data_IF_508494158227
#
_entry.id   IF_508494158227
#
_cell.length_a   1.000
_cell.length_b   1.000
_cell.length_c   1.000
_cell.angle_alpha   90.00
_cell.angle_beta   90.00
_cell.angle_gamma   90.00
#
_symmetry.space_group_name_H-M   'P 1'
#
loop_
_entity.id
_entity.type
_entity.pdbx_description
1 polymer ?
#
# COMPACT_ATOMS: atom_id res chain seq x y z
N UNK A 1 -4.99 29.37 -11.49
CA UNK A 1 -4.13 28.03 -11.09
C UNK A 1 -3.40 27.37 -12.42
N UNK A 2 -2.12 27.11 -12.38
CA UNK A 2 -1.87 26.41 -14.05
C UNK A 2 -2.14 24.76 -14.50
N UNK A 3 -2.63 24.78 -15.76
CA UNK A 3 -3.07 23.49 -16.22
C UNK A 3 -2.22 22.44 -15.53
N UNK A 4 -3.05 20.76 -15.34
CA UNK A 4 -1.96 19.99 -14.85
C UNK A 4 -1.01 19.81 -16.15
N UNK A 5 -0.99 20.40 -17.41
CA UNK A 5 -0.06 20.26 -18.08
C UNK A 5 1.44 20.87 -18.37
N UNK A 6 1.07 22.44 -17.34
CA UNK A 6 1.74 23.48 -17.53
C UNK A 6 2.52 23.10 -15.95
N UNK A 7 2.12 22.87 -15.50
CA UNK A 7 2.41 22.53 -13.72
C UNK A 7 3.74 21.40 -13.90
N UNK A 8 5.00 21.95 -13.65
CA UNK A 8 6.17 21.56 -13.47
C UNK A 8 6.19 20.86 -12.42
N UNK A 9 6.27 19.59 -12.73
CA UNK A 9 6.21 18.32 -11.46
C UNK A 9 8.02 17.93 -11.39
N UNK A 10 8.31 17.48 -9.96
CA UNK A 10 9.37 17.51 -9.15
C UNK A 10 9.37 16.18 -8.33
N UNK A 11 10.05 15.25 -8.70
CA UNK A 11 9.73 13.77 -8.43
C UNK A 11 11.14 13.33 -7.33
N UNK A 12 11.35 13.25 -6.47
CA UNK A 12 12.64 13.60 -5.58
C UNK A 12 12.60 11.48 -5.27
N UNK A 13 13.11 11.06 -5.72
CA UNK A 13 14.07 9.54 -5.43
C UNK A 13 14.00 8.62 -6.98
N UNK A 14 15.12 7.78 -6.85
CA UNK A 14 14.97 7.22 -7.95
C UNK A 14 14.45 5.53 -7.71
N UNK A 15 13.84 5.59 -6.47
CA UNK A 15 13.40 3.60 -6.34
C UNK A 15 11.65 3.65 -6.68
N UNK A 16 11.58 2.47 -6.20
CA UNK A 16 10.68 1.81 -7.31
C UNK A 16 8.96 3.33 -6.66
N UNK A 17 9.04 4.00 -5.47
CA UNK A 17 8.23 4.57 -5.16
C UNK A 17 8.11 5.94 -6.09
N UNK A 18 9.43 6.44 -5.97
CA UNK A 18 9.55 7.50 -7.27
C UNK A 18 9.40 7.32 -8.10
N UNK A 19 10.07 6.42 -8.90
CA UNK A 19 9.47 6.14 -10.26
C UNK A 19 7.62 6.00 -10.72
N UNK A 20 7.24 4.83 -10.19
CA UNK A 20 5.66 5.00 -10.01
C UNK A 20 5.19 5.93 -9.54
N UNK A 21 5.33 7.09 -8.80
CA UNK A 21 4.87 8.48 -8.84
C UNK A 21 5.07 8.76 -10.09
N UNK A 22 6.04 9.34 -10.44
CA UNK A 22 6.58 9.94 -11.78
C UNK A 22 5.50 9.54 -12.88
N UNK A 23 5.68 8.05 -13.36
CA UNK A 23 4.46 7.58 -14.21
C UNK A 23 3.11 7.63 -14.17
N UNK A 24 2.72 7.55 -12.40
CA UNK A 24 1.30 7.40 -12.59
C UNK A 24 0.97 9.08 -12.56
N UNK A 25 2.09 10.35 -12.15
CA UNK A 25 1.39 11.34 -12.91
C UNK A 25 1.11 12.28 -14.21
N UNK A 26 2.43 11.49 -15.06
CA UNK A 26 2.74 11.28 -16.75
C UNK A 26 0.76 10.75 -17.05
N UNK A 27 0.92 9.63 -16.63
CA UNK A 27 -0.53 8.81 -17.15
C UNK A 27 -1.73 9.93 -16.58
N UNK A 28 -1.93 10.75 -15.80
CA UNK A 28 -2.72 11.52 -15.20
C UNK A 28 -2.93 12.60 -15.81
N UNK A 29 -1.73 13.19 -16.95
CA UNK A 29 -1.84 14.15 -17.74
C UNK A 29 -1.23 15.21 -17.10
N UNK A 30 0.15 15.24 -16.36
CA UNK A 30 1.28 15.88 -16.52
C UNK A 30 2.11 15.75 -17.07
N UNK A 31 2.71 17.15 -18.14
CA UNK A 31 3.70 16.75 -18.75
C UNK A 31 4.97 16.91 -18.62
N UNK A 32 5.54 17.84 -17.47
CA UNK A 32 6.38 18.45 -17.01
C UNK A 32 6.87 17.68 -16.03
N UNK A 33 7.11 16.06 -16.03
CA UNK A 33 7.43 15.64 -14.84
C UNK A 33 9.00 15.25 -14.85
N UNK A 34 9.84 15.46 -13.63
CA UNK A 34 11.23 15.18 -13.73
C UNK A 34 11.69 14.40 -12.26
N UNK A 35 12.14 13.61 -12.92
CA UNK A 35 12.81 12.48 -11.44
C UNK A 35 13.90 13.12 -10.99
N UNK A 36 14.37 13.42 -9.97
CA UNK A 36 15.45 13.73 -9.84
C UNK A 36 16.19 12.79 -8.20
N UNK A 37 17.14 12.08 -8.53
CA UNK A 37 17.66 11.40 -7.59
C UNK A 37 19.48 11.26 -7.56
N UNK A 38 20.40 10.81 -6.71
CA UNK A 38 21.63 10.67 -6.22
C UNK A 38 21.81 9.13 -6.92
N UNK A 39 20.90 8.01 -7.00
CA UNK A 39 21.54 7.29 -7.95
C UNK A 39 19.62 6.70 -8.38
N UNK A 40 20.06 6.52 -10.02
CA UNK A 40 18.98 4.96 -10.65
C UNK A 40 19.27 4.01 -10.44
N UNK A 41 20.41 3.35 -10.45
CA UNK A 41 20.81 1.96 -10.15
C UNK A 41 21.39 1.21 -9.25
N UNK A 42 21.37 1.91 -7.89
CA UNK A 42 22.07 2.05 -6.94
C UNK A 42 20.73 2.17 -5.20
N UNK A 43 19.51 1.66 -5.56
CA UNK A 43 18.54 2.17 -4.62
C UNK A 43 18.27 1.12 -3.90
N UNK A 44 17.79 1.08 -2.41
CA UNK A 44 17.11 0.07 -1.83
C UNK A 44 15.84 -0.78 -2.49
N UNK A 45 15.15 -0.23 -3.54
CA UNK A 45 14.78 -0.77 -4.53
C UNK A 45 15.28 -2.25 -5.67
N UNK A 46 16.44 -2.20 -5.79
CA UNK A 46 17.15 -2.67 -6.42
C UNK A 46 17.41 -4.31 -5.22
N UNK A 47 17.61 -3.98 -4.39
CA UNK A 47 17.98 -5.36 -3.30
C UNK A 47 16.45 -5.84 -2.62
N UNK A 48 15.77 -5.23 -2.87
CA UNK A 48 14.52 -6.02 -2.06
C UNK A 48 13.93 -6.97 -2.78
N UNK A 49 13.77 -7.93 -2.25
CA UNK A 49 13.20 -9.59 -2.37
C UNK A 49 12.63 -9.69 -3.81
N UNK A 50 11.57 -8.28 -4.12
CA UNK A 50 10.61 -8.42 -5.01
C UNK A 50 9.15 -9.34 -4.92
N UNK A 51 8.99 -9.86 -3.96
CA UNK A 51 7.68 -10.15 -3.55
C UNK A 51 6.92 -8.88 -3.84
N UNK A 52 5.25 -9.58 -4.13
CA UNK A 52 4.05 -8.95 -3.65
C UNK A 52 3.43 -9.51 -2.61
N UNK A 53 3.75 -9.13 -1.11
CA UNK A 53 2.70 -9.54 0.33
C UNK A 53 3.31 -8.66 1.07
N UNK A 54 1.90 -7.82 1.94
CA UNK A 54 2.18 -6.80 2.43
C UNK A 54 2.52 -7.39 3.96
N UNK A 55 3.44 -6.60 4.33
CA UNK A 55 3.65 -7.14 5.96
C UNK A 55 2.74 -6.93 7.03
N UNK A 56 2.81 -7.09 8.04
CA UNK A 56 2.02 -7.58 9.15
C UNK A 56 1.93 -6.06 9.46
N UNK A 57 0.43 -5.31 9.80
CA UNK A 57 0.54 -3.89 10.51
C UNK A 57 0.59 -4.12 12.02
N UNK A 58 1.24 -2.95 12.85
CA UNK A 58 1.33 -3.07 13.95
C UNK A 58 -0.65 -3.13 14.57
N UNK A 59 -0.85 -3.69 15.60
CA UNK A 59 -1.56 -4.51 16.04
C UNK A 59 -2.78 -3.36 16.04
N UNK A 60 -2.75 -2.01 16.33
CA UNK A 60 -2.94 -0.42 16.48
C UNK A 60 -3.46 -0.29 15.10
N UNK A 61 -3.26 -0.36 14.00
CA UNK A 61 -3.09 0.06 12.53
C UNK A 61 -4.55 -0.15 12.16
N UNK A 62 -5.19 0.80 11.55
CA UNK A 62 -6.29 0.55 11.18
C UNK A 62 -5.54 0.16 9.69
N UNK A 63 -6.68 -1.44 9.34
CA UNK A 63 -6.05 -1.95 7.76
C UNK A 63 -6.70 -1.43 6.73
N UNK A 64 -7.91 -0.62 6.67
CA UNK A 64 -8.55 -0.23 5.68
C UNK A 64 -7.79 0.53 4.60
N UNK A 65 -6.69 1.50 5.15
CA UNK A 65 -5.97 2.41 3.79
C UNK A 65 -4.82 1.33 3.31
N UNK A 66 -3.92 0.41 4.22
CA UNK A 66 -3.72 -0.59 3.70
C UNK A 66 -4.61 -1.65 2.29
N UNK A 67 -5.15 -1.92 3.00
CA UNK A 67 -5.76 -3.34 1.88
C UNK A 67 -6.34 -2.46 0.65
N UNK A 68 -6.63 -0.86 0.92
CA UNK A 68 -7.20 -0.76 -0.48
C UNK A 68 -5.90 -0.22 -1.22
N UNK A 69 -4.99 -0.12 -0.65
CA UNK A 69 -3.59 -0.03 -1.49
C UNK A 69 -3.10 -1.59 -2.19
N UNK A 70 -3.38 -2.40 -1.18
CA UNK A 70 -2.99 -4.19 -1.77
C UNK A 70 -3.86 -4.36 -3.19
N UNK A 71 -4.99 -3.98 -3.09
CA UNK A 71 -6.26 -4.01 -3.93
C UNK A 71 -5.63 -3.38 -5.38
N UNK A 72 -5.78 -2.18 -5.46
CA UNK A 72 -4.99 -1.53 -6.39
C UNK A 72 -3.49 -1.81 -6.58
N UNK A 73 -2.98 -1.75 -6.43
CA UNK A 73 -1.41 -2.28 -6.62
C UNK A 73 -1.31 -3.60 -7.36
N UNK A 74 -2.16 -4.98 -6.60
CA UNK A 74 -2.01 -6.09 -7.11
C UNK A 74 -2.88 -5.75 -8.37
N UNK A 75 -3.93 -5.54 -8.59
CA UNK A 75 -4.38 -4.93 -10.02
C UNK A 75 -3.78 -4.37 -11.10
N UNK A 76 -3.14 -3.59 -10.65
CA UNK A 76 -2.29 -2.53 -11.52
C UNK A 76 -0.88 -3.52 -12.01
N UNK A 77 -0.35 -4.35 -11.15
CA UNK A 77 1.17 -5.47 -11.16
C UNK A 77 0.01 -6.15 -12.38
N UNK A 78 -1.11 -6.94 -12.06
CA UNK A 78 -1.77 -8.02 -12.74
C UNK A 78 -1.78 -7.36 -14.35
N UNK A 79 -2.12 -6.03 -14.62
CA UNK A 79 -2.60 -5.58 -15.81
C UNK A 79 -1.29 -5.58 -16.48
N UNK A 80 -0.05 -5.13 -15.74
CA UNK A 80 1.09 -5.08 -16.37
C UNK A 80 1.60 -6.50 -17.02
N UNK A 81 1.11 -7.46 -16.30
CA UNK A 81 1.65 -8.78 -16.76
C UNK A 81 0.94 -9.02 -17.79
N UNK A 82 -0.19 -9.02 -18.01
CA UNK A 82 -0.86 -8.78 -19.02
C UNK A 82 -0.82 -8.38 -20.09
N UNK A 83 0.11 -7.30 -20.16
CA UNK A 83 0.76 -6.67 -21.38
C UNK A 83 1.92 -6.72 -21.68
N UNK A 84 2.36 -7.03 -20.87
CA UNK A 84 4.95 -6.81 -20.98
C UNK A 84 4.93 -8.08 -20.06
N UNK A 85 4.05 -8.82 -19.34
CA UNK A 85 5.01 -10.10 -19.08
C UNK A 85 6.45 -9.86 -18.69
N UNK A 86 6.98 -10.65 -18.96
CA UNK A 86 8.34 -10.92 -18.91
C UNK A 86 9.64 -9.56 -19.40
N UNK A 87 9.19 -9.14 -19.98
CA UNK A 87 9.94 -7.42 -20.32
C UNK A 87 9.35 -6.83 -18.99
N UNK A 88 8.27 -6.82 -18.48
CA UNK A 88 8.47 -6.04 -16.98
C UNK A 88 8.92 -6.85 -15.92
N UNK A 89 9.44 -8.24 -16.55
CA UNK A 89 10.21 -8.77 -15.40
C UNK A 89 9.62 -9.56 -14.13
N UNK A 90 7.75 -9.67 -14.33
CA UNK A 90 7.15 -9.64 -13.73
C UNK A 90 6.45 -11.16 -14.29
N UNK A 91 5.90 -12.17 -12.83
CA UNK A 91 5.56 -13.14 -12.82
C UNK A 91 4.64 -13.61 -11.88
N UNK A 92 3.79 -14.86 -12.04
CA UNK A 92 2.81 -15.48 -10.75
C UNK A 92 3.36 -16.87 -10.19
N UNK A 93 3.69 -16.70 -9.19
CA UNK A 93 4.20 -17.90 -8.27
C UNK A 93 3.32 -18.75 -7.49
N UNK A 94 3.26 -20.19 -6.99
CA UNK A 94 2.58 -21.06 -6.18
C UNK A 94 3.39 -20.31 -4.50
N UNK A 95 2.92 -20.24 -3.68
CA UNK A 95 3.73 -19.68 -2.46
C UNK A 95 3.27 -20.49 -1.33
N UNK A 96 4.14 -20.97 -0.59
CA UNK A 96 3.68 -21.31 0.88
C UNK A 96 4.29 -20.74 2.01
N UNK A 97 3.80 -20.29 2.92
CA UNK A 97 4.64 -19.51 4.29
C UNK A 97 3.87 -20.42 5.32
N UNK A 98 4.91 -20.44 6.47
CA UNK A 98 4.33 -21.37 7.17
C UNK A 98 5.27 -20.47 8.59
N UNK A 99 4.92 -20.90 9.53
CA UNK A 99 5.16 -20.24 10.93
C UNK A 99 5.11 -21.64 12.41
N UNK A 100 6.07 -21.64 13.06
CA UNK A 100 6.60 -22.12 14.06
C UNK A 100 5.55 -21.25 15.08
N UNK A 101 5.58 -19.87 15.11
CA UNK A 101 4.86 -19.45 16.01
C UNK A 101 3.14 -19.58 15.80
N UNK A 102 2.65 -19.81 16.46
CA UNK A 102 1.49 -20.45 16.91
C UNK A 102 0.19 -19.61 15.71
N UNK A 103 -0.93 -19.92 15.48
CA UNK A 103 -1.71 -19.38 14.11
C UNK A 103 -1.92 -18.06 14.66
N UNK A 104 -2.16 -16.98 13.73
CA UNK A 104 -1.93 -15.47 14.14
C UNK A 104 -3.34 -15.12 14.34
N UNK A 105 -3.57 -14.19 15.40
CA UNK A 105 -5.12 -14.13 16.29
C UNK A 105 -6.35 -13.71 15.13
N UNK A 106 -5.38 -13.13 13.91
CA UNK A 106 -6.47 -13.45 12.07
C UNK A 106 -5.96 -14.42 11.57
N UNK A 107 -6.67 -15.13 11.22
CA UNK A 107 -6.82 -16.36 10.15
C UNK A 107 -7.20 -16.08 8.86
N UNK A 108 -6.97 -14.76 8.17
CA UNK A 108 -7.33 -14.81 7.22
C UNK A 108 -6.63 -13.34 7.22
N UNK A 109 -5.31 -12.92 6.15
CA UNK A 109 -4.84 -11.80 6.22
C UNK A 109 -5.46 -10.40 5.73
N UNK A 110 -5.68 -9.24 5.60
CA UNK A 110 -6.18 -8.63 4.93
C UNK A 110 -6.18 -8.35 3.62
N UNK A 111 -5.35 -8.84 2.99
CA UNK A 111 -5.04 -9.05 2.02
C UNK A 111 -5.06 -10.49 1.14
N UNK A 112 -5.49 -11.26 1.74
CA UNK A 112 -5.74 -12.53 1.16
C UNK A 112 -6.69 -12.61 -0.37
N UNK A 113 -8.03 -12.10 0.18
CA UNK A 113 -9.00 -11.61 -0.92
C UNK A 113 -8.30 -10.93 -2.56
N UNK A 114 -6.94 -10.46 -2.26
CA UNK A 114 -5.72 -10.21 -3.57
C UNK A 114 -5.36 -11.36 -4.07
N UNK A 115 -4.79 -12.16 -3.84
CA UNK A 115 -3.78 -13.06 -4.52
C UNK A 115 -4.53 -14.30 -4.58
N UNK A 116 -4.53 -15.14 -5.82
CA UNK A 116 -4.63 -16.11 -6.65
C UNK A 116 -5.06 -17.40 -5.05
N UNK A 117 -5.99 -18.18 -5.44
CA UNK A 117 -5.78 -19.22 -4.47
C UNK A 117 -5.75 -19.40 -3.72
N UNK A 118 -5.83 -18.37 -2.69
CA UNK A 118 -5.47 -18.66 -0.80
C UNK A 118 -5.92 -19.80 -0.20
N UNK A 119 -5.38 -20.32 0.65
CA UNK A 119 -5.87 -21.55 1.41
C UNK A 119 -5.19 -21.52 2.58
N UNK A 120 -5.42 -22.07 3.69
CA UNK A 120 -4.50 -22.33 4.82
C UNK A 120 -4.48 -23.86 4.62
N UNK A 121 -3.23 -23.94 5.22
CA UNK A 121 -2.55 -25.37 5.08
C UNK A 121 -2.88 -26.14 6.00
N UNK A 122 -2.87 -27.59 6.04
CA UNK A 122 -3.06 -28.33 6.80
C UNK A 122 -1.86 -28.30 8.08
N UNK A 123 -1.96 -29.24 8.62
CA UNK A 123 -0.62 -29.47 9.48
C UNK A 123 0.44 -30.50 8.89
N UNK A 124 0.14 -31.30 7.87
CA UNK A 124 0.64 -32.13 7.49
C UNK A 124 1.53 -31.42 6.19
N UNK A 125 0.53 -30.61 5.23
CA UNK A 125 1.02 -29.45 4.37
C UNK A 125 1.69 -28.81 4.89
N UNK A 126 1.73 -27.79 5.94
CA UNK A 126 2.88 -27.09 6.67
C UNK A 126 4.15 -27.46 7.22
N UNK A 127 3.94 -28.99 7.68
CA UNK A 127 5.13 -29.77 8.31
C UNK A 127 6.24 -30.09 7.25
N UNK A 128 5.44 -30.47 5.72
CA UNK A 128 5.86 -30.94 4.31
C UNK A 128 7.11 -29.36 4.09
N UNK A 129 6.71 -28.18 4.28
CA UNK A 129 7.76 -27.05 4.16
C UNK A 129 8.51 -26.74 5.49
N UNK A 130 8.19 -27.05 6.32
CA UNK A 130 8.67 -26.85 7.67
C UNK A 130 8.72 -28.02 8.89
N UNK A 131 9.10 -28.89 9.55
CA UNK A 131 8.31 -29.94 10.49
C UNK A 131 7.88 -29.81 12.21
N UNK A 132 8.54 -28.68 12.17
CA UNK A 132 7.93 -27.38 13.24
C UNK A 132 6.91 -26.45 12.77
N UNK A 133 6.66 -26.18 11.47
CA UNK A 133 5.32 -25.32 11.64
C UNK A 133 3.94 -26.09 12.20
N UNK A 134 3.79 -24.75 13.04
CA UNK A 134 1.69 -24.82 13.47
C UNK A 134 0.73 -24.23 12.72
N UNK A 135 1.24 -23.79 11.58
CA UNK A 135 0.22 -22.88 11.18
C UNK A 135 1.17 -22.84 9.38
N UNK A 136 0.00 -22.18 8.52
CA UNK A 136 0.27 -21.70 7.38
C UNK A 136 -0.50 -21.26 6.25
N UNK A 137 -0.24 -20.82 5.25
CA UNK A 137 -0.81 -20.51 4.48
C UNK A 137 -0.28 -21.06 2.65
N UNK A 138 -1.13 -21.18 1.67
CA UNK A 138 -0.60 -21.16 0.39
C UNK A 138 -1.29 -20.45 -0.70
N UNK A 139 -1.01 -19.71 -1.32
CA UNK A 139 -1.42 -18.82 -2.75
C UNK A 139 -1.05 -18.48 -3.77
N UNK A 140 -1.62 -17.81 -4.78
CA UNK A 140 -0.76 -17.56 -5.71
C UNK A 140 0.06 -16.01 -6.16
N UNK A 141 1.24 -15.46 -5.84
CA UNK A 141 1.15 -14.41 -5.40
C UNK A 141 2.19 -13.66 -6.49
N UNK A 142 2.24 -12.55 -6.50
CA UNK A 142 3.01 -12.22 -8.01
C UNK A 142 4.62 -11.83 -7.72
N UNK A 143 5.60 -11.79 -8.03
CA UNK A 143 7.12 -11.95 -8.24
C UNK A 143 7.34 -10.85 -9.38
N UNK A 144 8.28 -9.90 -8.76
CA UNK A 144 9.00 -9.25 -9.90
C UNK A 144 10.92 -9.26 -9.56
N UNK A 145 11.52 -9.19 -10.50
CA UNK A 145 12.99 -8.87 -10.74
C UNK A 145 12.94 -7.36 -10.57
N UNK A 146 13.61 -7.33 -9.65
CA UNK A 146 13.27 -5.51 -9.35
C UNK A 146 13.92 -4.60 -10.15
N UNK A 147 15.52 -5.16 -10.94
CA UNK A 147 16.52 -4.30 -11.43
C UNK A 147 15.32 -4.28 -12.67
N UNK A 148 15.11 -5.10 -13.91
CA UNK A 148 13.96 -5.43 -14.53
C UNK A 148 13.07 -4.73 -14.34
N UNK A 149 12.38 -4.68 -13.69
CA UNK A 149 10.74 -3.45 -13.38
C UNK A 149 11.06 -2.34 -13.01
N UNK A 150 12.39 -2.09 -12.61
CA UNK A 150 13.14 -0.80 -12.30
C UNK A 150 13.36 0.11 -13.29
N UNK A 151 14.24 -0.68 -14.85
CA UNK A 151 14.36 -0.24 -15.89
C UNK A 151 13.33 -0.11 -16.37
N UNK A 152 12.45 -1.10 -16.71
CA UNK A 152 11.08 -0.98 -17.62
C UNK A 152 10.34 0.23 -16.88
N UNK A 153 10.14 0.18 -15.86
CA UNK A 153 9.22 2.05 -15.27
C UNK A 153 9.91 2.78 -15.90
N UNK A 154 11.59 3.18 -15.82
CA UNK A 154 12.01 4.35 -16.50
C UNK A 154 12.04 4.37 -18.28
N UNK A 155 11.49 3.37 -19.22
CA UNK A 155 11.41 3.54 -20.36
C UNK A 155 10.03 3.83 -20.21
N UNK A 156 8.84 3.45 -19.51
CA UNK A 156 7.74 3.54 -19.64
C UNK A 156 7.57 5.28 -19.64
N UNK A 157 7.94 6.15 -18.34
CA UNK A 157 8.37 7.33 -18.15
C UNK A 157 8.68 7.93 -19.19
N UNK A 158 9.85 7.79 -19.64
CA UNK A 158 10.42 8.38 -21.07
C UNK A 158 9.79 8.04 -22.21
N UNK A 159 8.87 7.08 -22.42
CA UNK A 159 7.83 6.93 -23.09
C UNK A 159 6.68 7.95 -23.01
N UNK A 160 6.49 8.68 -22.08
CA UNK A 160 5.48 9.81 -21.37
C UNK A 160 6.32 10.63 -21.96
N UNK A 161 7.22 11.21 -21.91
CA UNK A 161 8.05 12.17 -22.31
C UNK A 161 8.65 13.07 -20.52
N UNK A 162 8.62 11.87 -19.29
CA UNK A 162 9.40 12.24 -18.56
C UNK A 162 10.89 12.26 -18.46
N UNK A 163 11.36 12.73 -17.40
CA UNK A 163 12.75 13.44 -17.93
C UNK A 163 13.45 13.10 -16.31
N UNK A 164 14.48 12.91 -16.56
CA UNK A 164 15.22 12.02 -15.24
C UNK A 164 16.85 13.28 -15.19
N UNK A 165 17.28 13.69 -13.66
CA UNK A 165 18.41 13.90 -13.66
C UNK A 165 19.13 13.68 -12.72
N UNK A 166 20.23 13.02 -12.49
CA UNK A 166 20.88 12.42 -11.21
C UNK A 166 21.50 13.62 -10.77
N UNK A 167 21.29 13.67 -9.47
CA UNK A 167 22.26 14.83 -8.55
C UNK A 167 21.47 14.41 -7.02
N UNK A 168 21.98 14.46 -6.47
CA UNK A 168 21.78 14.61 -4.74
C UNK A 168 21.27 15.92 -4.75
N UNK A 169 19.59 15.72 -3.88
CA UNK A 169 18.60 16.95 -3.60
C UNK A 169 19.14 17.13 -1.73
N UNK A 170 19.39 18.21 -1.18
CA UNK A 170 20.17 18.26 -0.16
C UNK A 170 18.88 19.29 0.62
N UNK A 171 17.98 20.01 0.48
CA UNK A 171 16.74 20.78 0.69
C UNK A 171 15.60 20.88 -0.16
N UNK A 172 14.75 20.27 0.26
CA UNK A 172 13.21 20.12 -0.55
C UNK A 172 12.83 21.59 -1.08
N UNK A 173 13.20 22.35 0.24
CA UNK A 173 12.43 24.14 -0.08
C UNK A 173 12.98 24.65 -1.00
N UNK A 174 14.25 24.51 -1.77
CA UNK A 174 15.33 25.42 -2.87
C UNK A 174 14.67 24.47 -3.91
N UNK A 175 13.96 23.99 -4.32
CA UNK A 175 13.55 23.36 -5.26
C UNK A 175 12.54 24.22 -5.92
N UNK A 176 12.82 24.42 -7.33
CA UNK A 176 11.90 25.29 -7.83
C UNK A 176 11.29 24.69 -8.75
N UNK A 177 10.01 24.35 -8.35
CA UNK A 177 8.85 23.36 -9.27
C UNK A 177 7.19 23.97 -8.57
N UNK A 178 6.47 23.58 -9.66
CA UNK A 178 4.91 23.67 -8.88
C UNK A 178 4.31 22.70 -8.42
N UNK A 179 4.60 21.79 -7.88
CA UNK A 179 4.38 20.15 -7.26
C UNK A 179 5.70 19.56 -7.02
N UNK A 180 6.23 19.44 -6.36
CA UNK A 180 7.04 18.58 -5.00
C UNK A 180 6.58 17.08 -4.81
N UNK A 181 6.99 16.21 -5.02
CA UNK A 181 6.39 14.44 -4.58
C UNK A 181 8.12 14.37 -3.97
N UNK A 182 7.93 14.16 -2.42
CA UNK A 182 8.84 13.50 -2.00
C UNK A 182 8.89 12.47 -1.65
N UNK A 183 9.48 11.40 -2.52
CA UNK A 183 9.93 9.63 -2.86
C UNK A 183 11.32 9.27 -1.71
N UNK A 184 11.77 10.10 -1.01
CA UNK A 184 13.40 9.90 -0.61
C UNK A 184 13.79 9.11 -0.05
N UNK A 185 12.65 8.07 0.69
CA UNK A 185 12.83 6.65 1.14
C UNK A 185 14.02 7.39 3.12
N UNK A 186 14.54 6.68 3.36
CA UNK A 186 15.75 7.00 4.36
C UNK A 186 16.19 8.02 4.19
N UNK A 187 16.09 9.12 3.29
CA UNK A 187 16.97 10.15 3.10
C UNK A 187 15.28 11.06 3.85
N UNK A 188 14.73 10.45 3.89
CA UNK A 188 13.15 11.95 4.02
C UNK A 188 13.85 12.02 5.82
N UNK A 189 14.05 11.30 6.76
CA UNK A 189 15.00 11.75 7.67
C UNK A 189 15.76 12.98 7.69
N UNK A 190 16.36 13.53 6.96
CA UNK A 190 17.11 14.63 6.55
C UNK A 190 16.30 15.93 5.98
N UNK A 191 15.54 14.75 4.60
CA UNK A 191 14.89 16.27 3.67
C UNK A 191 13.79 16.52 4.35
N UNK A 192 12.87 15.84 5.17
CA UNK A 192 11.66 15.73 5.50
C UNK A 192 11.51 16.40 7.15
N UNK A 193 12.87 16.01 7.92
CA UNK A 193 13.03 16.87 9.21
C UNK A 193 12.29 15.42 9.97
N UNK A 194 12.17 14.42 9.50
CA UNK A 194 11.10 13.22 10.26
C UNK A 194 12.42 12.12 10.95
N UNK A 195 12.44 12.70 12.12
CA UNK A 195 13.39 11.76 13.21
C UNK A 195 12.55 10.35 13.47
N UNK A 196 11.36 9.83 12.88
CA UNK A 196 10.88 8.68 13.28
C UNK A 196 11.08 8.25 12.11
N UNK A 197 12.06 8.19 11.15
CA UNK A 197 12.61 7.28 10.07
C UNK A 197 13.92 6.46 10.42
N UNK A 198 13.40 5.09 10.11
CA UNK A 198 14.63 4.72 10.86
C UNK A 198 15.35 3.50 9.77
N UNK A 199 16.43 2.86 9.49
CA UNK A 199 17.09 1.65 9.11
C UNK A 199 16.45 0.49 9.32
N UNK A 200 15.77 -0.12 8.58
CA UNK A 200 15.81 -1.80 8.77
C UNK A 200 16.55 -2.90 8.09
N UNK A 201 17.84 -3.03 8.19
CA UNK A 201 18.89 -3.60 7.36
C UNK A 201 18.55 -5.29 7.25
N UNK A 202 18.79 -5.19 6.13
CA UNK A 202 18.55 -6.65 5.38
C UNK A 202 19.54 -7.18 4.65
N UNK A 203 20.19 -8.04 4.65
CA UNK A 203 21.09 -9.15 4.67
C UNK A 203 20.47 -10.45 3.72
N UNK A 204 20.80 -10.73 2.13
CA UNK A 204 20.13 -11.40 1.02
C UNK A 204 21.43 -12.10 0.16
N UNK A 205 20.94 -12.96 -0.04
CA UNK A 205 22.00 -14.09 -1.16
C UNK A 205 21.27 -13.95 -2.51
N UNK A 206 21.56 -13.32 -3.39
CA UNK A 206 21.62 -13.45 -4.95
C UNK A 206 22.30 -14.86 -5.73
N UNK A 207 21.47 -15.64 -6.22
CA UNK A 207 21.83 -16.78 -6.29
C UNK A 207 20.78 -16.93 -8.15
N UNK A 208 21.83 -18.33 -8.51
CA UNK A 208 20.97 -18.36 -10.07
C UNK A 208 20.33 -19.79 -9.87
N UNK A 209 18.94 -20.16 -10.46
CA UNK A 209 18.66 -21.13 -10.01
C UNK A 209 17.23 -21.03 -11.14
N UNK A 210 17.36 -22.22 -12.22
CA UNK A 210 16.36 -22.09 -13.11
C UNK A 210 14.76 -23.12 -12.90
N UNK A 211 15.28 -24.23 -11.86
CA UNK A 211 14.61 -25.42 -10.92
C UNK A 211 13.80 -24.81 -9.92
N UNK A 212 14.07 -23.86 -9.39
CA UNK A 212 13.59 -23.46 -8.22
C UNK A 212 12.10 -22.45 -8.15
N UNK A 213 11.08 -22.75 -8.47
CA UNK A 213 9.83 -22.24 -9.47
C UNK A 213 9.28 -21.54 -8.05
N UNK A 214 9.02 -22.23 -6.52
CA UNK A 214 8.01 -22.01 -5.67
C UNK A 214 8.69 -20.95 -4.81
N UNK A 215 7.97 -20.18 -4.57
CA UNK A 215 8.33 -19.01 -3.12
C UNK A 215 7.91 -19.71 -1.94
N UNK A 216 8.96 -20.09 -1.23
CA UNK A 216 8.53 -20.58 0.11
C UNK A 216 9.11 -19.83 1.19
N UNK A 217 8.66 -19.82 2.27
CA UNK A 217 9.34 -19.12 3.38
C UNK A 217 8.52 -19.49 5.14
N UNK A 218 9.67 -19.46 6.02
CA UNK A 218 9.43 -19.67 7.71
C UNK A 218 9.66 -18.29 8.02
N UNK A 219 8.22 -18.18 8.58
CA UNK A 219 8.82 -17.17 10.04
C UNK A 219 8.33 -17.62 11.50
N UNK A 220 9.84 -17.81 12.06
CA UNK A 220 10.29 -18.24 13.19
C UNK A 220 10.11 -17.43 14.74
N UNK A 221 9.32 -17.75 15.51
CA UNK A 221 9.21 -17.42 16.74
C UNK A 221 10.06 -16.62 17.50
N UNK A 222 11.66 -16.73 17.76
CA UNK A 222 12.78 -15.95 17.60
C UNK A 222 12.93 -14.67 16.67
N UNK A 223 12.07 -14.68 15.68
CA UNK A 223 11.67 -13.24 14.89
C UNK A 223 13.25 -13.47 13.66
N UNK A 224 13.37 -15.08 13.41
CA UNK A 224 14.41 -14.82 12.10
C UNK A 224 13.43 -15.40 10.84
N UNK A 225 13.88 -14.99 9.86
CA UNK A 225 13.02 -15.30 8.94
C UNK A 225 13.67 -15.83 7.77
N UNK A 226 13.29 -16.87 7.16
CA UNK A 226 14.19 -17.82 6.05
C UNK A 226 12.87 -17.92 4.88
N UNK A 227 13.67 -17.29 3.78
CA UNK A 227 12.50 -17.09 2.73
C UNK A 227 13.79 -17.46 0.94
N UNK A 228 12.97 -17.75 0.30
CA UNK A 228 13.55 -18.55 -1.24
C UNK A 228 12.55 -17.96 -2.20
N UNK A 229 13.10 -16.71 -2.73
CA UNK A 229 12.12 -15.94 -3.52
C UNK A 229 12.47 -15.94 -5.08
N UNK A 230 11.75 -16.93 -5.95
CA UNK A 230 12.56 -17.60 -7.47
C UNK A 230 11.48 -16.20 -8.49
N UNK A 231 12.59 -15.35 -8.42
CA UNK A 231 12.09 -14.45 -9.75
C UNK A 231 11.98 -14.96 -11.36
N UNK A 232 11.75 -13.94 -12.13
CA UNK A 232 11.99 -14.50 -13.78
C UNK A 232 13.30 -14.91 -14.18
N UNK A 233 13.48 -15.61 -14.84
CA UNK A 233 14.70 -16.23 -15.63
C UNK A 233 15.65 -17.00 -14.58
N UNK A 234 15.24 -17.63 -13.00
CA UNK A 234 15.98 -18.40 -12.57
C UNK A 234 16.83 -17.25 -11.72
N UNK A 235 17.02 -16.32 -11.27
CA UNK A 235 17.22 -15.14 -10.24
C UNK A 235 16.34 -15.17 -9.21
N UNK A 236 17.34 -15.74 -8.12
CA UNK A 236 16.38 -16.20 -6.78
C UNK A 236 17.21 -15.55 -6.22
N UNK A 237 16.62 -14.99 -5.17
CA UNK A 237 16.78 -14.13 -3.73
C UNK A 237 16.55 -15.29 -2.53
N UNK A 238 17.68 -15.61 -2.03
CA UNK A 238 17.74 -16.31 -0.65
C UNK A 238 17.68 -15.24 0.70
N UNK A 239 17.01 -15.20 1.34
CA UNK A 239 17.02 -14.25 2.91
C UNK A 239 15.99 -15.23 4.27
N UNK A 240 16.03 -13.93 5.04
CA UNK A 240 17.18 -13.03 5.26
C UNK A 240 16.96 -12.43 6.68
N UNK A 241 17.62 -11.06 6.92
CA UNK A 241 17.89 -10.29 7.92
C UNK A 241 16.60 -9.29 8.34
N UNK A 242 16.45 -9.30 9.62
CA UNK A 242 15.83 -8.10 9.90
C UNK A 242 16.50 -7.30 10.81
N UNK A 243 16.93 -6.79 11.02
CA UNK A 243 18.18 -5.66 11.64
C UNK A 243 17.95 -4.17 11.78
N UNK A 244 16.93 -3.46 12.96
CA UNK A 244 16.54 -1.78 13.25
C UNK A 244 17.43 -1.60 13.71
N UNK A 245 17.48 -0.01 13.34
CA UNK A 245 18.57 0.72 13.72
C UNK A 245 19.82 0.38 12.95
N UNK A 246 20.11 -0.47 12.61
CA UNK A 246 21.25 -0.69 11.66
C UNK A 246 22.00 0.06 10.25
N UNK A 247 22.88 0.65 10.28
CA UNK A 247 23.16 1.90 9.44
C UNK A 247 24.21 0.86 8.28
N UNK A 248 24.66 -0.10 8.64
CA UNK A 248 25.32 -0.40 7.65
C UNK A 248 25.15 -1.52 6.70
N UNK A 249 25.79 -0.96 5.24
CA UNK A 249 25.33 -1.42 4.05
C UNK A 249 26.60 -2.39 3.62
N UNK A 250 27.39 -3.08 4.44
CA UNK A 250 28.27 -3.99 4.23
C UNK A 250 27.73 -5.03 4.70
N UNK A 251 28.50 -6.11 4.20
CA UNK A 251 27.85 -7.62 4.26
C UNK A 251 28.82 -8.13 5.58
N UNK A 252 27.79 -8.89 6.48
CA UNK A 252 28.48 -9.35 7.37
C UNK A 252 28.08 -11.05 7.26
N UNK A 253 29.89 -11.62 7.16
CA UNK A 253 29.82 -12.97 6.95
C UNK A 253 28.90 -13.80 8.06
N UNK A 254 28.71 -13.74 9.32
CA UNK A 254 27.90 -14.69 9.98
C UNK A 254 26.59 -14.81 9.09
N UNK A 255 26.00 -13.56 9.59
CA UNK A 255 24.57 -13.41 8.55
C UNK A 255 24.59 -13.96 7.30
N UNK A 256 25.62 -14.21 6.44
CA UNK A 256 25.87 -14.53 5.02
C UNK A 256 25.50 -16.05 5.32
N UNK A 257 26.57 -16.51 5.70
CA UNK A 257 26.50 -18.08 6.16
C UNK A 257 25.19 -18.63 6.70
N UNK A 258 24.55 -17.79 8.31
CA UNK A 258 23.50 -17.67 8.71
C UNK A 258 22.33 -18.02 7.75
N UNK A 259 21.91 -17.21 6.94
CA UNK A 259 20.95 -17.44 5.55
C UNK A 259 21.91 -18.24 5.13
N UNK A 260 22.47 -18.40 4.22
CA UNK A 260 22.91 -19.51 3.32
C UNK A 260 22.47 -20.51 4.08
N UNK A 261 23.06 -21.14 5.42
CA UNK A 261 22.34 -22.84 5.82
C UNK A 261 20.76 -22.74 6.22
N UNK A 262 20.18 -21.46 6.50
CA UNK A 262 18.73 -21.94 6.86
C UNK A 262 18.04 -21.55 5.11
N UNK A 263 18.44 -21.41 4.38
CA UNK A 263 18.13 -21.23 2.81
C UNK A 263 17.92 -22.79 2.38
N UNK A 264 19.46 -23.65 2.74
CA UNK A 264 19.77 -25.02 2.21
C UNK A 264 19.14 -25.92 3.21
N UNK A 265 18.59 -25.71 4.45
CA UNK A 265 17.68 -26.73 5.33
C UNK A 265 16.14 -26.68 4.55
N UNK A 266 15.60 -25.37 4.49
CA UNK A 266 14.16 -25.10 3.96
C UNK A 266 14.31 -25.76 2.14
N UNK A 267 15.25 -25.54 1.77
CA UNK A 267 15.13 -26.22 0.11
C UNK A 267 16.40 -26.45 0.11
N UNK A 268 16.45 -28.05 -0.16
CA UNK A 268 17.58 -28.30 -0.52
C UNK A 268 18.30 -28.26 -1.66
N UNK A 269 17.21 -27.94 -3.17
CA UNK A 269 18.09 -27.34 -4.13
C UNK A 269 19.02 -26.31 -3.58
N UNK A 270 18.84 -25.26 -3.17
CA UNK A 270 19.17 -24.26 -3.23
C UNK A 270 21.07 -24.54 -2.83
N UNK A 271 21.51 -25.42 -2.58
CA UNK A 271 23.10 -25.82 -2.89
C UNK A 271 23.56 -26.37 -3.93
N UNK A 272 22.68 -26.59 -4.67
CA UNK A 272 22.90 -27.02 -6.85
C UNK A 272 23.02 -25.77 -7.42
N UNK A 273 22.64 -24.07 -6.45
CA UNK A 273 22.61 -23.09 -7.19
C UNK A 273 24.05 -22.14 -7.54
N UNK A 274 23.67 -21.80 -8.79
CA UNK A 274 25.10 -20.74 -8.91
C UNK A 274 24.84 -19.61 -7.60
N UNK A 275 25.91 -19.16 -7.03
CA UNK A 275 25.71 -18.24 -6.32
C UNK A 275 26.13 -17.03 -6.88
N UNK A 276 25.64 -15.22 -6.86
CA UNK A 276 25.87 -14.17 -7.58
C UNK A 276 26.67 -13.58 -6.65
N UNK A 277 26.33 -13.45 -5.02
CA UNK A 277 26.85 -12.64 -4.77
C UNK A 277 25.46 -12.40 -3.56
N UNK A 278 26.18 -11.70 -1.84
CA UNK A 278 25.43 -11.43 -0.91
C UNK A 278 25.21 -10.20 -1.24
N UNK A 279 24.47 -9.54 -0.64
CA UNK A 279 23.72 -7.81 -0.94
C UNK A 279 23.47 -7.53 0.35
N UNK A 280 23.31 -6.43 1.24
CA UNK A 280 22.90 -5.49 1.90
C UNK A 280 21.95 -4.40 2.17
N UNK A 281 20.91 -4.09 2.49
CA UNK A 281 20.28 -2.98 2.42
C UNK A 281 19.40 -2.65 3.16
N UNK A 282 19.04 -1.29 3.20
CA UNK A 282 18.11 -0.72 4.26
C UNK A 282 17.05 -0.39 3.79
N UNK A 283 16.12 -0.91 4.76
CA UNK A 283 14.46 -0.68 4.17
C UNK A 283 13.74 0.68 4.92
N UNK A 284 13.29 1.66 4.90
CA UNK A 284 12.82 2.71 5.25
C UNK A 284 11.91 2.32 6.09
N UNK A 285 12.25 1.89 7.73
CA UNK A 285 11.00 2.09 8.13
C UNK A 285 10.82 3.54 9.30
N UNK A 286 9.75 3.61 9.24
CA UNK A 286 8.79 4.81 10.48
C UNK A 286 7.92 4.96 11.42
N UNK A 287 8.16 5.00 12.43
CA UNK A 287 6.70 5.37 13.78
C UNK A 287 5.78 5.71 12.44
N UNK A 288 4.81 5.02 12.87
CA UNK A 288 3.66 5.28 12.71
C UNK A 288 3.63 5.01 11.06
N UNK A 289 4.24 4.19 10.62
CA UNK A 289 4.08 3.08 8.96
C UNK A 289 4.43 4.30 8.20
N UNK A 290 3.96 4.26 6.71
CA UNK A 290 3.74 4.75 5.81
C UNK A 290 3.24 6.30 5.69
N UNK A 291 4.23 7.38 5.46
CA UNK A 291 3.75 9.11 4.92
C UNK A 291 3.57 9.10 3.86
N UNK A 292 2.36 8.92 3.53
CA UNK A 292 1.41 9.65 2.49
C UNK A 292 0.51 10.90 2.36
N UNK A 293 0.55 12.30 2.46
CA UNK A 293 0.21 12.76 2.92
C UNK A 293 0.86 14.50 2.02
N UNK A 294 0.37 15.87 2.08
CA UNK A 294 0.61 16.90 1.42
C UNK A 294 0.42 17.99 2.25
N UNK A 295 1.37 18.54 2.26
CA UNK A 295 2.11 19.47 3.46
C UNK A 295 1.17 20.24 3.49
N UNK A 296 0.61 21.10 4.76
CA UNK A 296 -0.22 22.36 4.76
C UNK A 296 0.39 23.57 4.26
N UNK A 297 1.87 23.64 3.85
CA UNK A 297 2.01 25.08 3.11
C UNK A 297 2.89 24.64 2.47
N UNK A 298 3.02 25.22 1.05
CA UNK A 298 4.09 25.37 -0.15
C UNK A 298 5.71 25.23 0.69
N UNK A 299 6.39 25.58 0.23
CA UNK A 299 7.86 25.78 0.03
C UNK A 299 8.00 26.58 -0.07
N UNK A 300 9.30 26.72 0.39
CA UNK A 300 10.31 28.40 0.30
C UNK A 300 9.91 29.01 -1.45
N UNK A 301 9.60 28.01 -2.14
CA UNK A 301 9.99 28.42 -3.44
C UNK A 301 8.61 28.07 -4.51
N UNK A 302 7.60 28.32 -3.17
CA UNK A 302 6.01 28.21 -3.49
C UNK A 302 5.35 26.69 -3.68
N UNK A 303 6.51 25.47 -4.35
CA UNK A 303 5.56 24.36 -4.42
C UNK A 303 5.33 23.88 -3.34
N UNK A 304 3.70 23.25 -4.27
CA UNK A 304 2.87 21.91 -2.94
C UNK A 304 4.29 20.80 -2.76
N UNK A 305 3.87 20.47 -1.83
CA UNK A 305 5.05 19.63 -1.13
C UNK A 305 4.24 18.10 -0.94
N UNK A 306 4.17 17.26 -1.35
CA UNK A 306 3.79 15.79 -1.09
C UNK A 306 4.70 14.90 -0.25
N UNK A 307 4.62 14.11 0.80
CA UNK A 307 5.33 13.31 1.36
C UNK A 307 4.76 11.29 0.57
N UNK A 308 5.59 11.00 0.20
CA UNK A 308 5.20 9.72 0.18
C UNK A 308 6.30 8.76 0.54
N UNK A 309 6.88 8.45 1.38
CA UNK A 309 7.80 7.25 1.88
C UNK A 309 7.74 7.24 2.87
N UNK A 310 8.58 5.99 3.99
CA UNK A 310 8.58 4.89 4.87
C UNK A 310 7.57 3.75 4.12
N UNK A 311 7.84 2.97 2.98
CA UNK A 311 7.23 2.05 2.83
C UNK A 311 7.45 0.84 2.83
N UNK A 312 9.16 0.98 4.15
CA UNK A 312 9.38 -0.77 4.79
C UNK A 312 9.55 -1.61 3.54
N UNK A 313 9.41 -3.14 3.56
CA UNK A 313 9.24 -4.15 3.13
C UNK A 313 8.35 -4.15 1.88
N UNK A 314 6.75 -3.29 1.74
CA UNK A 314 6.33 -3.25 1.18
C UNK A 314 6.34 -2.19 -0.20
N UNK A 315 5.66 -2.30 -1.21
CA UNK A 315 5.49 -1.64 -2.28
C UNK A 315 4.42 -1.19 -2.33
N UNK A 316 3.55 0.01 -2.30
CA UNK A 316 2.26 0.69 -2.40
C UNK A 316 2.13 1.91 -2.95
N UNK A 317 1.66 2.45 -4.10
CA UNK A 317 1.97 3.58 -5.12
C UNK A 317 1.15 4.29 -5.39
N UNK A 318 -1.10 3.53 -5.71
CA UNK A 318 -1.19 4.37 -6.91
C UNK A 318 -2.44 4.99 -6.16
N UNK A 319 -2.95 5.17 -5.24
CA UNK A 319 -4.31 6.16 -4.63
C UNK A 319 -4.13 7.08 -4.26
N UNK A 320 -2.52 8.08 -4.04
CA UNK A 320 -2.70 9.59 -4.00
C UNK A 320 -2.81 10.20 -5.33
N UNK A 321 -2.00 9.75 -6.16
CA UNK A 321 -2.38 10.25 -7.81
C UNK A 321 -3.31 10.80 -8.13
N UNK A 322 -4.16 9.79 -8.14
CA UNK A 322 -5.89 9.81 -8.59
C UNK A 322 -6.43 10.69 -7.92
N UNK A 323 -5.72 10.96 -6.24
CA UNK A 323 -7.08 11.94 -5.83
C UNK A 323 -6.02 13.71 -5.90
N UNK A 324 -5.05 13.35 -6.25
CA UNK A 324 -4.09 15.19 -7.00
C UNK A 324 -4.73 15.51 -8.57
N UNK A 325 -5.01 14.17 -9.25
CA UNK A 325 -5.83 14.92 -10.81
C UNK A 325 -7.29 14.78 -10.52
N UNK A 326 -7.78 13.90 -9.52
CA UNK A 326 -9.60 14.44 -8.94
C UNK A 326 -9.34 16.08 -8.26
N UNK A 327 -8.78 16.54 -7.57
CA UNK A 327 -8.57 17.91 -6.84
C UNK A 327 -8.62 19.03 -8.03
N UNK A 328 -7.30 18.67 -8.80
CA UNK A 328 -7.22 19.86 -10.00
C UNK A 328 -7.93 19.62 -10.82
N UNK A 329 -8.77 18.57 -11.68
CA UNK A 329 -9.99 18.52 -12.34
C UNK A 329 -11.14 19.30 -11.51
N UNK A 330 -11.33 19.20 -10.51
CA UNK A 330 -12.82 19.81 -9.85
C UNK A 330 -12.67 21.10 -9.72
N UNK A 331 -10.73 21.23 -9.09
CA UNK A 331 -10.96 22.90 -9.20
C UNK A 331 -11.15 23.92 -10.59
N UNK A 332 -11.03 22.83 -11.78
CA UNK A 332 -11.50 23.75 -13.16
C UNK A 332 -12.72 23.36 -13.23
N UNK A 333 -13.81 22.05 -12.88
CA UNK A 333 -15.32 22.44 -12.60
C UNK A 333 -15.68 23.41 -12.03
N UNK A 334 -15.43 24.34 -11.11
CA UNK A 334 -15.55 25.33 -10.41
C UNK A 334 -15.59 26.60 -11.23
N UNK A 335 -14.93 26.81 -12.07
CA UNK A 335 -14.88 27.61 -13.26
C UNK A 335 -16.00 28.25 -14.08
N UNK A 336 -16.53 26.52 -14.57
CA UNK A 336 -17.46 26.67 -15.48
C UNK A 336 -19.05 26.18 -15.25
N UNK A 337 -18.83 25.90 -13.34
CA UNK A 337 -20.41 25.51 -13.14
C UNK A 337 -21.42 27.12 -13.20
N UNK A 338 -20.66 28.32 -13.23
CA UNK A 338 -21.54 29.85 -13.26
C UNK A 338 -22.53 29.75 -14.10
N UNK A 339 -22.55 28.91 -15.19
CA UNK A 339 -23.71 29.23 -16.30
C UNK A 339 -24.45 28.62 -16.62
N UNK A 340 -24.82 27.43 -15.91
CA UNK A 340 -26.24 26.61 -16.11
C UNK A 340 -26.60 26.33 -14.96
N UNK A 341 -27.56 27.31 -14.14
CA UNK A 341 -28.72 27.09 -13.58
C UNK A 341 -29.19 28.97 -13.18
N UNK A 342 -29.88 29.41 -13.95
CA UNK A 342 -31.05 30.25 -13.54
C UNK A 342 -32.07 30.13 -14.46
N UNK A 343 -33.42 30.34 -13.84
CA UNK A 343 -35.03 30.39 -14.28
C UNK A 343 -35.60 28.97 -14.84
N UNK A 344 -36.50 28.62 -13.76
CA UNK A 344 -37.39 29.18 -12.86
C UNK A 344 -38.78 28.41 -12.90
N UNK A 345 -39.35 28.42 -11.63
CA UNK A 345 -41.33 28.69 -11.56
C UNK A 345 -42.19 27.25 -11.65
N UNK A 346 -43.04 27.01 -11.33
CA UNK A 346 -44.25 27.56 -10.30
C UNK A 346 -44.41 25.99 -9.52
N UNK A 347 -45.17 26.38 -8.42
CA UNK A 347 -46.64 26.29 -7.52
C UNK A 347 -46.26 25.91 -6.47
N UNK A 348 -45.93 26.72 -4.89
CA UNK A 348 -47.24 27.76 -4.52
C UNK A 348 -48.25 26.66 -3.81
N UNK A 349 -49.20 27.11 -2.48
CA UNK A 349 -50.13 26.60 -0.92
C UNK A 349 -48.64 26.21 -0.01
N UNK A 350 -49.24 26.81 1.06
CA UNK A 350 -50.23 28.00 1.60
C UNK A 350 -49.57 28.61 2.55
N UNK A 351 -49.47 30.04 3.06
CA UNK A 351 -49.78 30.46 4.43
C UNK A 351 -50.50 29.66 6.03
N UNK A 352 -49.72 29.56 6.91
CA UNK A 352 -50.47 30.08 7.88
C UNK A 352 -49.62 30.14 9.20
N UNK A 353 -49.62 31.41 10.14
CA UNK A 353 -48.81 31.43 11.35
C UNK A 353 -50.41 31.26 12.28
N UNK A 354 -49.81 30.99 13.13
CA UNK A 354 -50.79 30.97 14.35
C UNK A 354 -50.18 30.16 15.81
N UNK A 355 -49.30 30.43 16.61
CA UNK A 355 -49.67 30.71 18.13
C UNK A 355 -49.14 29.98 18.91
N UNK A 356 -48.48 29.93 20.34
CA UNK A 356 -49.18 30.32 21.53
C UNK A 356 -48.19 30.13 22.51
N UNK A 357 -47.19 31.10 23.13
CA UNK A 357 -46.83 30.68 24.59
C UNK A 357 -46.21 29.51 25.11
N UNK A 358 -45.38 29.75 26.34
CA UNK A 358 -44.69 30.72 27.28
C UNK A 358 -43.59 30.50 27.85
N UNK A 359 -42.90 30.74 28.94
CA UNK A 359 -42.22 30.69 29.76
C UNK A 359 -42.05 29.05 30.17
N UNK A 360 -40.82 29.15 31.23
CA UNK A 360 -39.80 29.96 31.83
C UNK A 360 -38.69 29.25 32.64
N UNK A 361 -37.29 29.52 33.55
CA UNK A 361 -36.92 29.42 34.49
C UNK A 361 -36.74 27.99 34.76
N UNK A 362 -35.35 27.26 35.47
CA UNK A 362 -34.75 27.56 35.91
C UNK A 362 -33.54 26.41 36.67
N UNK A 363 -32.40 26.48 37.28
CA UNK A 363 -31.71 26.09 37.88
C UNK A 363 -32.15 24.45 38.77
N UNK A 364 -31.01 23.51 38.57
CA UNK A 364 -30.06 23.79 40.14
C UNK A 364 -30.16 22.26 40.67
N UNK A 365 -29.14 22.02 41.04
CA UNK A 365 -29.01 20.69 42.35
C UNK A 365 -29.24 19.39 42.20
N UNK A 366 -28.14 18.67 41.84
CA UNK A 366 -27.29 18.24 43.15
C UNK A 366 -27.85 16.82 44.13
N UNK A 367 -26.52 15.81 44.19
CA UNK A 367 -27.06 14.96 45.36
C UNK A 367 -27.76 13.52 45.06
N UNK A 368 -26.37 12.48 45.11
CA UNK A 368 -25.86 11.73 45.70
C UNK A 368 -27.07 10.28 46.56
N UNK A 369 -27.11 9.66 46.77
CA UNK A 369 -26.01 8.75 46.94
C UNK A 369 -26.72 7.09 47.55
N UNK A 370 -25.68 5.97 47.42
CA UNK A 370 -25.96 4.90 48.22
C UNK A 370 -27.13 4.01 47.36
N UNK A 371 -26.95 2.69 47.48
CA UNK A 371 -25.71 1.86 47.89
C UNK A 371 -26.60 0.17 47.58
N UNK A 372 -25.74 -0.61 47.12
CA UNK A 372 -26.44 -2.22 47.79
C UNK A 372 -27.62 -2.43 47.49
N UNK A 373 -27.66 -3.64 46.72
CA UNK A 373 -26.25 -5.13 46.78
C UNK A 373 -27.52 -6.44 46.10
N UNK A 374 -26.83 -7.41 46.21
CA UNK A 374 -27.22 -8.56 46.28
C UNK A 374 -27.64 -9.69 45.36
N UNK A 375 -27.06 -10.05 44.37
CA UNK A 375 -27.91 -12.17 44.33
C UNK A 375 -28.42 -12.11 43.12
N UNK A 376 -27.65 -13.05 42.85
CA UNK A 376 -28.24 -14.76 42.63
C UNK A 376 -29.64 -14.91 41.95
N UNK A 377 -29.63 -15.63 41.06
CA UNK A 377 -28.91 -17.07 40.87
C UNK A 377 -29.36 -17.43 39.52
N UNK A 378 -28.96 -18.56 38.65
CA UNK A 378 -29.33 -19.76 37.93
C UNK A 378 -30.25 -19.65 37.58
N UNK A 379 -29.87 -20.16 35.58
CA UNK A 379 -30.85 -20.66 35.26
C UNK A 379 -30.77 -20.97 33.93
N UNK A 380 -29.91 -21.90 33.57
CA UNK A 380 -29.90 -22.65 31.76
C UNK A 380 -30.50 -23.10 31.41
N UNK A 381 -31.29 -23.21 30.34
CA UNK A 381 -31.69 -24.23 29.50
C UNK A 381 -32.82 -23.64 28.44
N UNK A 382 -32.69 -23.95 27.71
CA UNK A 382 -33.24 -23.88 26.20
C UNK A 382 -33.86 -22.83 25.27
N UNK A 383 -32.89 -22.98 24.04
CA UNK A 383 -33.63 -23.93 22.55
C UNK A 383 -34.63 -23.01 22.23
N UNK A 384 -34.42 -22.10 21.60
CA UNK A 384 -35.41 -22.48 20.04
C UNK A 384 -36.90 -22.63 20.20
N UNK A 385 -37.41 -21.16 20.09
CA UNK A 385 -38.70 -20.94 19.51
C UNK A 385 -38.50 -19.09 19.99
N UNK A 386 -38.31 -18.62 19.18
CA UNK A 386 -39.61 -17.21 18.53
C UNK A 386 -39.05 -17.04 17.43
N UNK A 387 -38.69 -16.85 16.28
CA UNK A 387 -38.69 -16.27 15.18
C UNK A 387 -39.96 -15.83 14.43
N UNK A 388 -40.16 -14.59 15.00
CA UNK A 388 -41.19 -13.31 14.33
C UNK A 388 -41.57 -12.46 15.13
N UNK A 389 -41.34 -10.72 14.47
CA UNK A 389 -41.64 -9.63 15.28
C UNK A 389 -40.71 -9.29 16.08
N UNK A 390 -39.56 -8.22 15.93
CA UNK A 390 -40.43 -6.79 15.55
C UNK A 390 -39.61 -6.34 14.95
N UNK A 391 -39.88 -5.58 13.96
CA UNK A 391 -38.66 -4.24 13.19
C UNK A 391 -39.66 -3.21 14.16
N UNK A 392 -38.78 -2.35 15.03
CA UNK A 392 -38.71 -1.03 15.30
C UNK A 392 -37.74 -0.75 16.26
N UNK A 393 -36.79 0.30 15.73
CA UNK A 393 -35.95 1.76 16.47
C UNK A 393 -34.85 1.41 16.83
N UNK A 394 -34.07 1.40 16.78
CA UNK A 394 -32.23 2.12 16.72
C UNK A 394 -32.14 2.93 15.97
N UNK A 395 -32.66 4.56 16.04
CA UNK A 395 -32.12 5.49 15.54
C UNK A 395 -30.51 5.75 14.88
N UNK A 396 -29.63 5.69 14.10
CA UNK A 396 -28.69 6.16 13.86
C UNK A 396 -28.27 7.94 13.92
N UNK A 397 -28.10 8.54 15.15
CA UNK A 397 -27.89 10.09 15.14
C UNK A 397 -27.16 10.21 13.47
N UNK A 398 -27.59 11.21 13.47
CA UNK A 398 -27.07 12.15 12.17
C UNK A 398 -25.52 12.04 11.81
N UNK A 399 -24.62 11.51 10.83
CA UNK A 399 -23.41 12.67 9.81
C UNK A 399 -23.50 10.94 8.83
N UNK A 400 -23.15 11.08 7.94
CA UNK A 400 -23.09 11.84 7.39
C UNK A 400 -23.98 12.21 5.98
N UNK A 401 -24.73 13.12 5.47
CA UNK A 401 -25.09 13.07 3.80
C UNK A 401 -24.19 13.14 2.42
N UNK A 402 -22.64 13.29 2.75
CA UNK A 402 -21.78 13.44 2.09
C UNK A 402 -21.16 11.80 1.24
N UNK A 403 -21.12 10.80 1.36
CA UNK A 403 -21.00 9.40 1.33
C UNK A 403 -21.61 8.72 0.27
N UNK A 404 -22.90 9.07 0.44
CA UNK A 404 -23.50 8.20 -0.72
C UNK A 404 -24.17 8.70 -2.10
N UNK A 405 -23.37 10.48 -2.44
CA UNK A 405 -23.46 11.03 -3.89
C UNK A 405 -22.32 10.33 -4.48
N UNK A 406 -20.91 10.19 -3.86
CA UNK A 406 -19.92 9.87 -4.22
C UNK A 406 -19.62 8.30 -5.50
N UNK A 407 -20.50 7.47 -4.30
CA UNK A 407 -20.39 6.04 -4.13
C UNK A 407 -21.18 5.78 -5.87
N UNK A 408 -22.53 6.22 -5.71
CA UNK A 408 -23.00 6.17 -7.16
C UNK A 408 -22.77 7.11 -8.49
N UNK A 409 -21.96 7.81 -8.71
CA UNK A 409 -21.11 7.77 -9.60
C UNK A 409 -20.12 7.43 -10.12
N UNK A 410 -19.39 6.63 -8.95
CA UNK A 410 -17.94 5.97 -9.24
C UNK A 410 -18.75 4.46 -9.75
N UNK A 411 -20.07 4.19 -9.85
CA UNK A 411 -20.67 3.10 -10.86
C UNK A 411 -21.13 3.38 -12.12
N UNK A 412 -20.93 4.61 -12.60
CA UNK A 412 -21.45 5.05 -14.07
C UNK A 412 -20.11 5.10 -14.67
N UNK A 413 -18.95 5.26 -14.29
CA UNK A 413 -17.91 5.72 -14.81
C UNK A 413 -17.03 4.20 -15.50
N UNK A 414 -17.20 2.86 -14.11
CA UNK A 414 -16.91 1.62 -14.65
C UNK A 414 -17.54 0.87 -16.25
N UNK A 415 -18.48 1.86 -16.51
CA UNK A 415 -19.05 1.59 -17.90
C UNK A 415 -18.55 1.69 -19.12
N UNK A 416 -17.46 2.90 -18.81
CA UNK A 416 -16.57 3.53 -20.17
C UNK A 416 -15.12 3.07 -20.16
N UNK A 417 -14.69 2.15 -19.85
CA UNK A 417 -13.83 1.39 -19.42
C UNK A 417 -13.63 -0.20 -20.10
N UNK A 418 -14.88 -0.87 -20.24
CA UNK A 418 -14.56 -1.84 -21.44
C UNK A 418 -14.84 -1.43 -22.75
N UNK A 419 -13.76 -1.86 -23.96
CA UNK A 419 -13.39 -1.76 -25.05
C UNK A 419 -14.84 -2.01 -25.87
N UNK A 420 -16.00 -0.91 -26.28
CA UNK A 420 -16.73 -1.49 -27.60
C UNK A 420 -15.99 -2.60 -28.53
N UNK A 421 -16.58 -3.63 -28.08
CA UNK A 421 -16.18 -4.79 -29.66
C UNK A 421 -16.35 -3.70 -30.56
N UNK A 422 -15.45 -3.42 -31.48
CA UNK A 422 -16.23 -3.09 -33.49
C UNK A 422 -15.92 -4.59 -34.03
N UNK A 423 -17.02 -4.70 -33.80
CA UNK A 423 -17.99 -5.53 -34.92
C UNK A 423 -17.82 -4.98 -36.09
N UNK A 424 -17.22 -4.86 -37.04
CA UNK A 424 -17.24 -4.36 -38.06
C UNK A 424 -18.34 -5.07 -39.19
N UNK A 425 -19.21 -4.75 -39.36
CA UNK A 425 -20.30 -4.66 -40.57
C UNK A 425 -19.43 -4.61 -41.76
N UNK A 426 -19.43 -6.14 -42.38
CA UNK A 426 -20.20 -6.30 -43.81
C UNK A 426 -20.35 -7.68 -44.20
#
# INVERSE_FOLDING_TARGET
>A
MQSARDCRVLVVGGGVIGLTSALALLQSGFHNVRVVADSFDATTSHVAGGLWMPFALPEDADPAKPRKWCEVSYEWLTNIIKKHGEEAGIHVVCAAEVSDDGPPPVVHPYWAHCVQDFRLLSREEAAEVSPDAVHGFAFGTIIYNTGMFMTWLQKEIHKLGGTFEQRRVTDLNAEGCDLLVNCSGLAARELAKDDTVYPIRGQVIKVHNPTIQKYVAVIRRDGHHTYVIPRPNGDIVLGGTVQPHNWSTDNNAGDVEGVWERCCQLWPEVRNSKVLGPVAGLRPGRTGGVRLEMEGRPTTCGAMLIHNYAHGVAVRVLKLIWYLAFQHSTRNLSSNIHHTMRVGYVNRVLYKDTSEADDDTDEGGDKDSTDEDDTEERGAGNLASIAKTTKEKIKPKSSDKTNTVVNDVLWHIFRFMTPKDHRTSQ
#
